data_IF_765411396805
#
_entry.id   IF_765411396805
#
_cell.length_a   1.000
_cell.length_b   1.000
_cell.length_c   1.000
_cell.angle_alpha   90.00
_cell.angle_beta   90.00
_cell.angle_gamma   90.00
#
_symmetry.space_group_name_H-M   'P 1'
#
loop_
_entity.id
_entity.type
_entity.pdbx_description
1 polymer ?
#
# COMPACT_ATOMS: atom_id res chain seq x y z
N UNK A 1 -0.07 2.33 -6.65
CA UNK A 1 0.06 2.01 -4.80
C UNK A 1 -0.86 0.76 -4.29
N UNK A 2 -2.31 0.57 -4.78
CA UNK A 2 -2.86 -0.67 -4.77
C UNK A 2 -2.33 -1.79 -5.38
N UNK A 3 -1.63 -1.72 -6.18
CA UNK A 3 -0.73 -2.53 -7.11
C UNK A 3 -0.02 -3.47 -6.53
N UNK A 4 0.55 -2.81 -5.30
CA UNK A 4 1.51 -3.40 -3.74
C UNK A 4 0.50 -3.71 -2.33
N UNK A 5 -0.82 -3.75 -2.52
CA UNK A 5 -1.60 -4.23 -1.91
C UNK A 5 -1.46 -5.97 -1.46
N UNK A 6 -1.47 -6.57 -0.56
CA UNK A 6 -1.40 -8.05 -0.71
C UNK A 6 -2.19 -8.63 0.38
N UNK A 7 -2.87 -7.60 1.30
CA UNK A 7 -4.38 -8.41 1.84
C UNK A 7 -5.78 -7.40 1.41
N UNK A 8 -5.27 -6.56 0.50
CA UNK A 8 -6.15 -5.69 -0.15
C UNK A 8 -6.68 -6.09 -1.31
N UNK A 9 -7.55 -5.55 -1.99
CA UNK A 9 -7.98 -6.23 -3.75
C UNK A 9 -8.43 -4.49 -4.36
N UNK A 10 -8.75 -3.64 -4.02
CA UNK A 10 -8.91 -2.39 -4.09
C UNK A 10 -8.13 -2.06 -5.26
N UNK A 11 -8.33 -1.19 -6.48
CA UNK A 11 -7.57 -0.81 -7.17
C UNK A 11 -7.28 0.49 -7.29
N UNK A 12 -7.48 0.82 -6.37
CA UNK A 12 -7.51 2.84 -5.92
C UNK A 12 -7.79 2.63 -4.78
N UNK A 13 -7.13 3.98 -4.20
CA UNK A 13 -6.62 4.31 -2.87
C UNK A 13 -8.04 5.35 -3.23
N UNK A 14 -9.27 4.94 -1.99
CA UNK A 14 -10.87 5.75 -2.26
C UNK A 14 -10.17 6.84 -1.75
N UNK A 15 -11.46 7.89 -2.21
CA UNK A 15 -11.27 9.14 -1.51
C UNK A 15 -11.78 9.41 0.28
N UNK A 16 -11.34 9.62 1.20
CA UNK A 16 -11.58 9.30 2.46
C UNK A 16 -12.65 10.34 2.87
N UNK A 17 -13.01 11.61 2.32
CA UNK A 17 -13.77 12.81 2.63
C UNK A 17 -15.15 12.59 2.90
N UNK A 18 -15.68 11.57 2.23
CA UNK A 18 -17.15 11.33 2.08
C UNK A 18 -17.84 10.01 3.00
N UNK A 19 -16.38 9.37 4.00
CA UNK A 19 -16.60 8.50 4.52
C UNK A 19 -16.49 8.40 6.42
N UNK A 20 -16.37 9.99 6.53
CA UNK A 20 -15.97 10.65 7.95
C UNK A 20 -14.35 9.66 8.14
N UNK A 21 -14.58 9.39 9.54
CA UNK A 21 -13.23 9.11 10.16
C UNK A 21 -13.38 7.52 9.54
N UNK A 22 -14.22 6.76 9.25
CA UNK A 22 -13.88 5.47 8.72
C UNK A 22 -12.95 5.27 7.30
N UNK A 23 -13.33 6.30 6.70
CA UNK A 23 -13.01 6.61 4.93
C UNK A 23 -11.68 6.63 5.35
N UNK A 24 -10.74 7.47 6.09
CA UNK A 24 -9.53 7.89 6.65
C UNK A 24 -8.85 6.70 6.91
N UNK A 25 -9.38 5.66 7.88
CA UNK A 25 -8.90 4.39 8.50
C UNK A 25 -8.99 3.48 7.28
N UNK A 26 -9.82 3.77 6.26
CA UNK A 26 -10.03 2.60 5.01
C UNK A 26 -8.76 3.07 4.07
N UNK A 27 -7.91 4.34 4.18
CA UNK A 27 -7.05 4.73 3.27
C UNK A 27 -5.72 4.33 4.28
N UNK A 28 -5.68 4.54 5.22
CA UNK A 28 -4.59 3.91 6.10
C UNK A 28 -4.14 2.52 6.00
N UNK A 29 -5.35 1.82 6.56
CA UNK A 29 -5.09 0.36 6.06
C UNK A 29 -4.39 0.22 4.52
N UNK A 30 -4.90 0.49 3.37
CA UNK A 30 -4.64 0.51 1.87
C UNK A 30 -2.92 0.76 1.56
N UNK A 31 -3.00 1.88 2.42
CA UNK A 31 -1.44 2.81 2.58
C UNK A 31 -0.19 1.62 2.92
N UNK A 32 -0.50 0.98 4.50
CA UNK A 32 0.43 0.77 5.21
C UNK A 32 0.53 -1.07 4.35
N UNK A 33 -0.39 -1.24 3.96
CA UNK A 33 -0.49 -2.98 3.35
C UNK A 33 0.50 -2.68 1.83
N UNK A 34 0.05 -1.90 1.47
CA UNK A 34 1.29 -1.33 -0.23
C UNK A 34 2.25 -1.33 0.14
N UNK A 35 2.72 0.03 1.27
CA UNK A 35 4.08 0.17 1.30
C UNK A 35 4.90 -0.82 2.16
N UNK A 36 4.55 -1.80 3.05
CA UNK A 36 5.29 -2.90 3.69
C UNK A 36 5.75 -3.58 2.26
N UNK A 37 4.97 -4.28 1.55
CA UNK A 37 5.11 -4.67 0.02
C UNK A 37 6.37 -4.04 -1.21
N UNK A 38 6.06 -2.63 -1.00
CA UNK A 38 6.58 -1.55 -2.02
C UNK A 38 7.98 -1.65 -1.57
N UNK A 39 8.49 -1.43 0.10
CA UNK A 39 9.35 -1.80 1.08
C UNK A 39 10.37 -3.18 0.34
N UNK A 40 9.65 -4.32 0.59
CA UNK A 40 10.04 -5.92 0.55
C UNK A 40 10.57 -5.71 -1.25
N UNK A 41 9.86 -5.13 -2.25
CA UNK A 41 10.36 -4.84 -3.75
C UNK A 41 11.66 -4.30 -3.71
N UNK A 42 12.03 -3.17 -3.50
CA UNK A 42 13.18 -2.17 -3.05
C UNK A 42 14.25 -2.89 -2.44
N UNK A 43 13.80 -3.37 -1.38
CA UNK A 43 15.06 -4.10 -0.98
C UNK A 43 15.67 -5.05 -0.95
N UNK A 44 14.31 -6.12 -1.69
CA UNK A 44 14.71 -7.66 -2.75
C UNK A 44 15.78 -7.30 -4.28
N UNK A 45 15.64 -6.08 -5.07
CA UNK A 45 15.68 -5.02 -5.67
C UNK A 45 17.28 -4.78 -5.15
N UNK A 46 17.58 -4.51 -4.58
CA UNK A 46 19.02 -3.62 -4.00
C UNK A 46 19.72 -4.47 -3.48
N UNK A 47 19.26 -5.53 -3.05
CA UNK A 47 20.04 -6.95 -3.14
C UNK A 47 20.81 -8.13 -4.49
N UNK A 48 19.87 -7.49 -5.21
CA UNK A 48 20.37 -8.39 -6.29
C UNK A 48 21.21 -7.42 -7.23
N UNK A 49 21.31 -5.93 -7.07
CA UNK A 49 22.29 -5.02 -7.63
C UNK A 49 23.10 -5.20 -7.13
N UNK A 50 23.70 -5.51 -5.85
CA UNK A 50 25.11 -6.11 -4.87
C UNK A 50 25.57 -7.17 -4.99
N UNK A 51 24.83 -8.27 -5.88
CA UNK A 51 25.04 -9.61 -5.52
C UNK A 51 25.73 -9.76 -7.24
#
# INVERSE_FOLDING_TARGET
MCSYCKRHTESEVPDPYYGGAKGFEKVLDLLEDACESLLDSIVAENENISA
#
